data_IF_438690947003
#
_entry.id   IF_438690947003
#
_cell.length_a   1.000
_cell.length_b   1.000
_cell.length_c   1.000
_cell.angle_alpha   90.00
_cell.angle_beta   90.00
_cell.angle_gamma   90.00
#
_symmetry.space_group_name_H-M   'P 1'
#
loop_
_entity.id
_entity.type
_entity.pdbx_description
1 polymer ?
#
# COMPACT_ATOMS: atom_id res chain seq x y z
N UNK A 1 -27.46 11.27 2.93
CA UNK A 1 -26.96 12.01 2.70
C UNK A 1 -26.45 10.88 1.00
N UNK A 2 -26.37 11.26 -0.23
CA UNK A 2 -26.21 10.79 -1.15
C UNK A 2 -25.10 10.13 -1.35
N UNK A 3 -24.69 9.32 -1.93
CA UNK A 3 -23.13 9.09 -1.91
C UNK A 3 -21.97 9.45 -3.10
N UNK A 4 -22.38 10.17 -3.39
CA UNK A 4 -21.77 11.21 -4.60
C UNK A 4 -21.54 12.56 -3.73
N UNK A 5 -21.86 13.10 -2.70
CA UNK A 5 -21.98 13.87 -1.83
C UNK A 5 -21.08 13.41 -0.61
N UNK A 6 -21.06 12.35 -0.19
CA UNK A 6 -20.20 11.41 0.64
C UNK A 6 -18.77 11.58 0.28
N UNK A 7 -18.63 10.98 -1.17
CA UNK A 7 -16.98 11.05 -1.53
C UNK A 7 -16.92 12.49 -1.75
N UNK A 8 -17.41 13.55 -2.52
CA UNK A 8 -17.26 14.88 -2.38
C UNK A 8 -16.59 15.02 -0.93
N UNK A 9 -17.24 15.34 0.24
CA UNK A 9 -17.29 15.63 1.42
C UNK A 9 -15.99 15.25 2.25
N UNK A 10 -15.54 13.67 1.71
CA UNK A 10 -14.32 13.10 2.58
C UNK A 10 -13.02 13.01 1.57
N UNK A 11 -13.12 13.56 -0.03
CA UNK A 11 -11.91 13.88 -0.70
C UNK A 11 -11.36 15.41 -0.04
N UNK A 12 -12.52 16.15 0.01
CA UNK A 12 -12.06 17.99 0.41
C UNK A 12 -11.76 17.93 1.86
N UNK A 13 -12.02 17.07 2.72
CA UNK A 13 -11.41 16.54 4.11
C UNK A 13 -10.12 16.32 4.00
N UNK A 14 -9.72 15.03 3.41
CA UNK A 14 -8.53 14.83 2.99
C UNK A 14 -7.51 15.75 2.35
N UNK A 15 -8.11 16.46 1.55
CA UNK A 15 -7.25 17.56 0.76
C UNK A 15 -6.77 18.62 1.91
N UNK A 16 -7.64 19.07 2.86
CA UNK A 16 -7.55 19.46 3.88
C UNK A 16 -6.50 19.40 4.73
N UNK A 17 -7.18 17.94 5.62
CA UNK A 17 -5.95 17.42 6.76
C UNK A 17 -4.55 16.76 6.24
N UNK A 18 -4.99 16.30 5.31
CA UNK A 18 -3.45 15.34 4.89
C UNK A 18 -2.92 16.04 3.19
N UNK A 19 -2.54 17.29 3.01
CA UNK A 19 -2.19 17.88 1.62
C UNK A 19 -1.21 16.58 1.21
N UNK A 20 -0.43 16.56 1.84
CA UNK A 20 0.70 15.61 0.97
C UNK A 20 0.59 14.13 2.26
N UNK A 21 0.69 13.38 1.62
CA UNK A 21 0.14 11.89 1.78
C UNK A 21 0.83 10.94 0.71
N UNK A 22 1.85 10.32 1.68
CA UNK A 22 2.68 9.52 0.54
C UNK A 22 3.13 8.18 1.64
N UNK A 23 4.26 6.98 0.69
CA UNK A 23 4.29 6.07 1.59
C UNK A 23 5.40 6.27 2.70
N UNK A 24 5.36 5.72 3.61
CA UNK A 24 6.30 5.83 4.95
C UNK A 24 7.56 4.66 4.55
N UNK A 25 7.84 4.22 3.25
CA UNK A 25 8.81 3.20 3.19
C UNK A 25 10.00 4.39 2.50
N UNK A 26 11.40 3.91 3.32
CA UNK A 26 11.88 4.82 2.50
C UNK A 26 12.69 4.12 1.36
N UNK A 27 13.19 4.62 0.57
CA UNK A 27 13.43 4.77 -0.39
C UNK A 27 14.15 5.40 -1.66
N UNK A 28 15.04 5.15 -2.35
CA UNK A 28 15.81 6.24 -3.59
C UNK A 28 15.32 5.45 -4.64
N UNK A 29 14.81 4.58 -5.17
CA UNK A 29 14.33 4.49 -6.63
C UNK A 29 13.40 3.27 -6.72
N UNK A 30 12.61 2.96 -8.47
CA UNK A 30 11.74 2.16 -8.28
C UNK A 30 12.33 0.77 -7.46
N UNK A 31 13.10 0.59 -7.86
CA UNK A 31 13.73 -1.22 -7.14
C UNK A 31 13.30 -1.24 -5.53
N UNK A 32 14.32 -0.49 -4.95
CA UNK A 32 13.87 -0.09 -3.41
C UNK A 32 12.30 0.25 -2.82
N UNK A 33 11.75 0.81 -3.41
CA UNK A 33 10.53 0.51 -3.51
C UNK A 33 9.87 -0.86 -3.35
N UNK A 34 10.03 -1.59 -4.75
CA UNK A 34 9.67 -2.67 -4.83
C UNK A 34 10.01 -4.10 -4.14
N UNK A 35 11.57 -3.89 -3.87
CA UNK A 35 12.05 -4.54 -2.14
C UNK A 35 10.89 -4.28 -0.77
N UNK A 36 11.43 -3.20 -0.68
CA UNK A 36 10.33 -2.52 1.10
C UNK A 36 9.04 -3.24 0.53
N UNK A 37 8.34 -3.02 -0.39
CA UNK A 37 7.32 -3.13 -0.40
C UNK A 37 6.46 -4.64 -0.15
N UNK A 38 7.62 -5.68 -1.23
CA UNK A 38 7.49 -7.03 -0.39
C UNK A 38 7.99 -7.25 0.63
N UNK A 39 9.09 -6.64 1.52
CA UNK A 39 9.07 -6.81 2.70
C UNK A 39 8.30 -6.49 3.92
N UNK A 40 7.44 -5.15 3.39
CA UNK A 40 6.57 -4.52 4.16
C UNK A 40 5.43 -6.01 4.31
N UNK A 41 5.04 -7.12 3.73
CA UNK A 41 4.06 -8.26 3.59
C UNK A 41 3.95 -8.60 5.59
N UNK A 42 3.16 -8.39 6.21
CA UNK A 42 2.78 -8.66 7.76
C UNK A 42 4.27 -8.16 8.41
N UNK A 43 4.49 -7.31 7.60
CA UNK A 43 6.04 -6.19 8.60
C UNK A 43 5.66 -4.99 8.40
N UNK A 44 6.12 -3.70 9.80
CA UNK A 44 5.70 -2.77 9.86
C UNK A 44 6.77 -2.06 8.90
N UNK A 45 6.39 -1.04 8.40
CA UNK A 45 7.11 0.24 7.84
C UNK A 45 8.32 0.05 8.43
N UNK A 46 8.32 0.59 9.46
CA UNK A 46 9.85 1.22 10.61
C UNK A 46 10.43 -0.21 10.72
N UNK A 47 9.85 -1.11 10.59
CA UNK A 47 10.76 -2.66 10.72
C UNK A 47 11.83 -2.82 9.41
N UNK A 48 10.85 -2.38 8.18
CA UNK A 48 11.43 -2.49 7.17
C UNK A 48 12.49 -1.70 6.62
N UNK A 49 12.56 -0.32 7.01
CA UNK A 49 13.22 1.33 6.69
C UNK A 49 14.59 0.87 7.96
N UNK A 50 14.28 -0.01 9.12
CA UNK A 50 15.22 -0.20 9.60
C UNK A 50 16.02 -1.00 9.08
N UNK A 51 15.66 -2.07 8.28
CA UNK A 51 16.67 -3.32 7.40
C UNK A 51 17.10 -2.87 5.96
N UNK A 52 16.68 -2.36 5.27
CA UNK A 52 16.57 -1.89 4.28
C UNK A 52 18.17 -0.68 4.23
N UNK A 53 18.37 -0.47 5.13
CA UNK A 53 19.44 0.57 4.10
C UNK A 53 21.08 -0.05 3.67
N UNK A 54 21.35 -1.24 4.81
CA UNK A 54 22.43 -2.23 4.69
C UNK A 54 22.33 -3.22 3.17
N UNK A 55 21.12 -3.33 2.86
CA UNK A 55 20.66 -4.05 2.30
C UNK A 55 20.95 -3.53 0.65
N UNK A 56 20.39 -2.22 0.33
CA UNK A 56 20.42 -1.08 -0.43
C UNK A 56 21.89 -0.97 -0.75
N UNK A 57 22.51 -0.97 0.14
CA UNK A 57 24.04 -0.25 0.32
C UNK A 57 25.07 -1.32 -0.59
N UNK A 58 24.51 -2.84 -0.45
CA UNK A 58 25.37 -3.93 -0.76
C UNK A 58 25.04 -4.70 -1.88
N UNK A 59 23.58 -4.20 -2.17
CA UNK A 59 22.92 -4.75 -3.56
C UNK A 59 21.96 -3.60 -3.83
N UNK A 60 22.61 -2.48 -4.55
CA UNK A 60 21.87 -1.19 -5.24
C UNK A 60 21.25 -1.62 -6.25
N UNK A 61 21.64 -2.51 -7.16
CA UNK A 61 20.47 -2.90 -8.28
C UNK A 61 19.94 -4.23 -8.68
N UNK A 62 19.30 -4.16 -10.11
CA UNK A 62 18.98 -5.46 -9.70
C UNK A 62 20.12 -7.25 -10.33
N UNK A 63 21.07 -6.30 -10.71
CA UNK A 63 22.18 -7.51 -11.20
C UNK A 63 22.41 -7.99 -9.88
N UNK A 64 22.98 -6.88 -9.14
CA UNK A 64 23.87 -6.96 -7.87
C UNK A 64 22.85 -8.29 -6.87
N UNK A 65 21.92 -7.82 -6.80
CA UNK A 65 20.92 -9.17 -6.19
C UNK A 65 20.41 -10.46 -6.63
N UNK A 66 20.19 -10.20 -8.31
CA UNK A 66 20.05 -11.51 -8.60
C UNK A 66 21.69 -12.54 -8.63
N UNK A 67 22.92 -11.75 -8.75
CA UNK A 67 23.62 -12.45 -8.78
C UNK A 67 23.99 -13.36 -7.21
N UNK A 68 23.37 -12.86 -6.23
CA UNK A 68 23.40 -13.35 -4.94
C UNK A 68 22.73 -14.70 -4.27
N UNK A 69 22.60 -14.67 -3.54
CA UNK A 69 21.75 -16.33 -2.86
C UNK A 69 20.63 -15.54 -2.03
N UNK A 70 19.48 -16.84 -1.94
CA UNK A 70 18.83 -16.63 -1.11
C UNK A 70 19.10 -16.37 0.78
N UNK A 71 20.07 -17.54 1.21
CA UNK A 71 20.94 -17.74 1.93
C UNK A 71 22.17 -16.37 2.49
N UNK A 72 22.08 -15.74 1.99
CA UNK A 72 22.89 -13.97 1.58
C UNK A 72 21.98 -13.25 2.02
N UNK A 73 20.68 -12.64 1.41
CA UNK A 73 19.46 -12.23 1.50
C UNK A 73 19.15 -12.73 2.64
N UNK A 74 18.90 -13.67 3.61
CA UNK A 74 18.44 -13.65 4.78
C UNK A 74 18.68 -13.29 5.70
N UNK A 75 20.25 -13.32 5.91
CA UNK A 75 20.72 -12.57 6.86
C UNK A 75 20.75 -10.97 7.05
N UNK A 76 20.41 -10.02 5.95
CA UNK A 76 19.95 -8.81 5.80
C UNK A 76 18.42 -8.88 6.50
N UNK A 77 17.71 -9.62 6.32
CA UNK A 77 15.77 -9.45 6.20
C UNK A 77 15.67 -10.65 7.45
N UNK A 78 16.25 -11.59 7.99
CA UNK A 78 15.90 -12.12 9.02
C UNK A 78 15.09 -12.09 10.45
N UNK A 79 14.76 -10.51 10.62
CA UNK A 79 14.16 -9.97 11.62
C UNK A 79 12.85 -9.81 11.35
N UNK A 80 12.75 -9.90 9.77
CA UNK A 80 10.59 -9.40 9.51
C UNK A 80 10.25 -11.29 8.90
N UNK A 81 9.15 -10.92 9.36
CA UNK A 81 8.57 -12.22 8.98
C UNK A 81 8.42 -12.89 7.70
N UNK A 82 8.27 -14.60 7.59
CA UNK A 82 8.41 -15.29 7.13
C UNK A 82 10.00 -14.58 5.95
N UNK A 83 10.85 -14.59 6.84
CA UNK A 83 12.08 -13.96 5.68
C UNK A 83 12.58 -14.96 4.57
N UNK A 84 12.71 -16.69 4.85
CA UNK A 84 13.09 -17.34 3.76
C UNK A 84 12.47 -17.17 2.97
N UNK A 85 11.01 -17.30 2.63
CA UNK A 85 10.34 -16.98 1.41
C UNK A 85 10.89 -15.51 0.99
N UNK A 86 10.03 -14.49 1.65
CA UNK A 86 10.71 -13.16 1.05
C UNK A 86 12.10 -13.15 0.22
N UNK A 87 13.45 -14.11 1.47
CA UNK A 87 14.81 -13.86 0.51
C UNK A 87 14.99 -14.81 -0.80
N UNK A 88 14.10 -15.98 -1.11
CA UNK A 88 13.77 -16.40 -2.43
C UNK A 88 13.22 -15.57 -3.06
N UNK A 89 12.05 -14.68 -2.87
CA UNK A 89 11.18 -13.98 -3.74
C UNK A 89 12.05 -12.39 -4.22
N UNK A 90 13.00 -12.17 -3.34
CA UNK A 90 14.22 -11.02 -3.54
C UNK A 90 14.66 -11.11 -4.84
N UNK A 91 15.59 -12.45 -4.31
CA UNK A 91 16.45 -13.31 -5.51
C UNK A 91 15.75 -13.52 -6.91
N UNK A 92 14.54 -13.91 -6.79
CA UNK A 92 13.90 -14.24 -7.84
C UNK A 92 13.46 -13.78 -8.52
N UNK A 93 13.30 -12.22 -8.07
CA UNK A 93 12.47 -11.09 -8.64
C UNK A 93 13.51 -10.76 -8.94
N UNK A 94 14.73 -10.10 -8.79
CA UNK A 94 15.75 -9.13 -8.93
C UNK A 94 16.56 -10.05 -10.38
N UNK A 95 16.61 -11.77 -10.19
CA UNK A 95 16.46 -12.54 -11.78
C UNK A 95 15.40 -12.34 -13.10
N UNK A 96 14.72 -11.69 -12.52
CA UNK A 96 13.59 -11.63 -13.80
C UNK A 96 13.75 -10.39 -14.03
N UNK A 97 13.61 -9.47 -13.46
CA UNK A 97 13.99 -7.90 -13.65
C UNK A 97 14.64 -8.11 -15.10
N UNK A 98 16.43 -8.46 -14.61
CA UNK A 98 17.61 -8.80 -15.47
C UNK A 98 17.56 -9.20 -16.59
N UNK A 99 16.41 -10.40 -16.74
CA UNK A 99 16.21 -11.62 -17.58
C UNK A 99 15.09 -11.07 -18.67
N UNK A 100 14.20 -10.73 -18.13
CA UNK A 100 12.78 -10.32 -18.69
C UNK A 100 12.66 -9.25 -19.22
N UNK A 101 12.99 -8.32 -17.91
CA UNK A 101 12.43 -6.70 -18.28
C UNK A 101 13.78 -5.15 -18.19
N UNK A 102 14.66 -5.71 -18.73
CA UNK A 102 15.96 -5.42 -18.96
C UNK A 102 16.45 -4.08 -17.60
N UNK A 103 16.33 -4.79 -16.55
CA UNK A 103 16.86 -4.37 -15.07
C UNK A 103 15.74 -3.23 -14.41
N UNK A 104 14.34 -2.98 -15.70
CA UNK A 104 14.11 -2.09 -14.69
C UNK A 104 12.51 -2.96 -14.13
N UNK A 105 11.30 -1.74 -13.21
CA UNK A 105 10.71 -1.79 -12.82
C UNK A 105 8.97 -1.76 -13.72
N UNK A 106 8.82 -3.23 -13.88
CA UNK A 106 7.51 -2.67 -15.16
C UNK A 106 6.58 -1.85 -14.56
N UNK A 107 6.12 -1.42 -15.36
CA UNK A 107 5.04 -0.55 -15.40
C UNK A 107 3.02 -0.86 -15.33
N UNK A 108 3.15 -2.14 -15.66
CA UNK A 108 1.77 -2.75 -15.40
C UNK A 108 1.03 -3.26 -14.57
N UNK A 109 0.26 -3.57 -14.55
CA UNK A 109 -0.41 -5.19 -13.50
C UNK A 109 0.07 -6.26 -14.09
N UNK A 110 -0.34 -6.45 -14.72
CA UNK A 110 0.09 -7.59 -15.86
C UNK A 110 1.31 -8.18 -15.58
N UNK A 111 2.28 -7.27 -15.85
CA UNK A 111 3.87 -7.85 -15.70
C UNK A 111 4.33 -7.84 -14.21
N UNK A 112 3.95 -6.45 -12.79
CA UNK A 112 4.54 -6.34 -12.37
C UNK A 112 3.63 -7.80 -11.41
N UNK A 113 2.69 -8.20 -11.25
CA UNK A 113 2.20 -9.58 -10.98
C UNK A 113 3.09 -10.79 -11.30
N UNK A 114 3.76 -11.09 -12.27
CA UNK A 114 4.63 -12.01 -12.74
C UNK A 114 5.53 -12.34 -11.95
N UNK A 115 6.37 -11.05 -11.64
CA UNK A 115 7.61 -10.63 -10.32
C UNK A 115 7.37 -11.33 -9.09
N UNK A 116 8.21 -12.67 -8.86
CA UNK A 116 8.32 -13.74 -7.46
C UNK A 116 7.50 -12.72 -6.48
N UNK A 117 7.17 -12.84 -5.29
CA UNK A 117 6.35 -11.83 -4.59
C UNK A 117 5.81 -10.54 -4.44
N UNK A 118 5.23 -10.62 -5.66
CA UNK A 118 4.55 -9.43 -6.20
C UNK A 118 2.48 -9.88 -5.91
N UNK A 119 2.58 -9.63 -5.11
CA UNK A 119 0.47 -10.04 -5.46
C UNK A 119 -0.06 -8.25 -6.52
N UNK A 120 -1.24 -8.36 -6.48
CA UNK A 120 -1.86 -7.40 -6.72
C UNK A 120 -1.81 -6.60 -5.90
N UNK A 121 -2.20 -6.53 -4.91
CA UNK A 121 -1.61 -5.50 -4.01
C UNK A 121 -0.66 -4.85 -3.83
N UNK A 122 0.87 -5.46 -3.84
CA UNK A 122 2.01 -5.02 -3.78
C UNK A 122 2.47 -4.45 -5.46
N UNK A 123 1.43 -4.49 -6.48
CA UNK A 123 1.47 -4.21 -7.98
C UNK A 123 0.98 -3.10 -8.06
N UNK A 124 -0.54 -2.64 -7.25
CA UNK A 124 -1.56 -1.81 -7.11
C UNK A 124 -0.45 -0.14 -6.75
N UNK A 125 0.28 -0.82 -5.50
CA UNK A 125 1.36 -0.07 -4.68
C UNK A 125 2.30 0.96 -5.37
N UNK A 126 3.12 0.22 -6.27
CA UNK A 126 4.08 0.19 -7.48
C UNK A 126 3.86 1.41 -8.00
N UNK A 127 2.53 0.50 -8.71
CA UNK A 127 1.68 1.14 -10.10
C UNK A 127 1.62 2.54 -9.43
N UNK A 128 1.10 3.20 -8.13
CA UNK A 128 0.31 4.38 -7.43
C UNK A 128 1.75 4.95 -7.29
N UNK A 129 2.49 4.62 -6.54
CA UNK A 129 3.62 5.60 -6.36
C UNK A 129 4.71 5.85 -6.96
N UNK A 130 5.14 4.71 -7.96
CA UNK A 130 6.70 4.94 -8.89
C UNK A 130 5.66 5.45 -10.07
N UNK A 131 5.00 5.27 -10.76
CA UNK A 131 4.28 5.54 -12.28
C UNK A 131 3.29 6.60 -11.81
N UNK A 132 2.60 6.67 -10.70
CA UNK A 132 0.94 7.68 -10.38
C UNK A 132 -0.05 7.51 -11.22
N UNK A 133 -0.03 5.99 -11.35
CA UNK A 133 -1.31 5.41 -12.15
C UNK A 133 -2.31 5.32 -11.12
N UNK A 134 -3.93 5.41 -11.63
CA UNK A 134 -4.83 5.12 -10.75
C UNK A 134 -4.84 3.75 -10.50
N UNK A 135 -4.14 3.37 -9.58
CA UNK A 135 -4.35 2.19 -8.55
C UNK A 135 -4.70 2.24 -7.32
N UNK A 136 -5.36 1.37 -6.84
CA UNK A 136 -6.40 1.53 -5.20
C UNK A 136 -5.36 -0.11 -4.93
N UNK A 137 -4.12 -0.23 -3.92
CA UNK A 137 -3.86 -1.07 -3.25
C UNK A 137 -5.31 -1.09 -2.04
N UNK A 138 -5.76 -2.23 -1.80
CA UNK A 138 -6.89 -2.32 -0.66
C UNK A 138 -6.03 -3.19 0.49
N UNK A 139 -5.20 -2.78 1.45
CA UNK A 139 -5.44 -3.25 2.70
C UNK A 139 -6.08 -3.43 4.13
N UNK A 140 -5.54 -3.73 4.65
CA UNK A 140 -6.37 -3.69 5.90
C UNK A 140 -7.01 -2.50 6.66
N UNK A 141 -6.39 -1.54 6.26
CA UNK A 141 -6.83 0.13 6.53
C UNK A 141 -7.85 0.24 5.71
N UNK A 142 -7.15 0.29 4.28
CA UNK A 142 -8.05 0.72 3.48
C UNK A 142 -9.32 0.15 3.15
N UNK A 143 -9.79 -1.16 3.49
CA UNK A 143 -10.79 -1.85 3.59
C UNK A 143 -11.82 -1.49 5.13
N UNK A 144 -11.15 -1.58 6.32
CA UNK A 144 -11.64 -1.20 7.34
C UNK A 144 -12.28 0.67 6.77
N UNK A 145 -11.60 1.74 6.74
CA UNK A 145 -11.75 2.84 7.02
C UNK A 145 -12.63 2.94 5.48
N UNK A 146 -12.96 2.05 4.69
CA UNK A 146 -13.68 2.39 3.56
C UNK A 146 -15.25 2.19 4.23
N UNK A 147 -15.42 0.93 4.68
CA UNK A 147 -16.24 0.32 5.12
C UNK A 147 -17.21 1.51 6.58
N UNK A 148 -16.32 1.68 7.37
CA UNK A 148 -16.42 2.30 8.61
C UNK A 148 -16.97 3.77 8.01
N UNK A 149 -16.12 4.43 6.69
CA UNK A 149 -16.66 5.73 6.50
C UNK A 149 -18.26 5.36 5.70
N UNK A 150 -18.69 4.46 5.06
CA UNK A 150 -19.46 4.54 4.34
C UNK A 150 -19.24 4.66 2.74
N UNK A 151 -17.73 4.74 2.39
CA UNK A 151 -17.66 4.75 0.96
C UNK A 151 -18.02 3.41 -0.01
N UNK A 152 -18.29 2.44 0.47
CA UNK A 152 -18.42 0.88 -0.27
C UNK A 152 -19.17 0.47 0.74
N UNK A 153 -20.32 -0.09 0.41
CA UNK A 153 -21.37 -1.41 0.63
C UNK A 153 -21.00 -2.26 1.05
N UNK A 154 -21.63 -2.94 2.16
CA UNK A 154 -21.61 -3.70 3.22
C UNK A 154 -21.00 -4.87 2.21
N UNK A 155 -21.92 -4.93 0.92
CA UNK A 155 -21.61 -5.92 -0.28
C UNK A 155 -20.21 -6.41 -1.00
N UNK A 156 -19.25 -5.67 -0.29
CA UNK A 156 -17.76 -5.46 -0.53
C UNK A 156 -17.14 -5.92 0.13
N UNK A 157 -17.31 -7.32 -0.25
CA UNK A 157 -16.77 -8.38 1.11
C UNK A 157 -15.30 -8.89 0.77
N UNK A 158 -14.70 -8.51 -0.28
CA UNK A 158 -13.26 -8.81 -0.55
C UNK A 158 -12.38 -7.51 -1.21
N UNK A 159 -11.25 -7.20 -0.83
CA UNK A 159 -10.09 -6.84 -1.22
C UNK A 159 -10.43 -5.90 -2.46
N UNK A 160 -10.67 -6.62 -3.78
CA UNK A 160 -10.94 -6.62 -5.10
C UNK A 160 -12.24 -5.93 -5.13
N UNK A 161 -13.33 -6.16 -4.89
CA UNK A 161 -14.66 -5.62 -4.41
C UNK A 161 -14.85 -4.69 -4.26
N UNK A 162 -13.93 -4.10 -3.19
CA UNK A 162 -13.71 -3.11 -2.55
C UNK A 162 -12.62 -1.69 -3.55
N UNK A 163 -11.76 -2.21 -4.15
CA UNK A 163 -10.91 -2.00 -5.09
C UNK A 163 -11.66 -1.12 -6.12
N UNK A 164 -12.63 -1.85 -6.62
CA UNK A 164 -13.01 -1.46 -8.17
C UNK A 164 -14.86 -0.69 -7.59
N UNK A 165 -14.78 -0.94 -6.09
CA UNK A 165 -15.59 0.50 -6.06
C UNK A 165 -14.97 1.89 -5.54
N UNK A 166 -14.17 1.68 -5.04
CA UNK A 166 -13.36 3.12 -4.70
C UNK A 166 -12.52 3.58 -5.77
N UNK A 167 -12.16 2.68 -6.97
CA UNK A 167 -12.03 3.11 -8.37
C UNK A 167 -12.54 3.81 -9.01
N UNK A 168 -14.10 3.10 -8.81
CA UNK A 168 -15.35 3.58 -9.50
C UNK A 168 -15.94 5.29 -9.55
N UNK A 169 -15.54 5.85 -7.76
CA UNK A 169 -16.23 6.56 -7.50
C UNK A 169 -15.11 7.38 -6.79
N UNK A 170 -13.78 7.79 -6.82
CA UNK A 170 -12.58 8.43 -6.67
C UNK A 170 -12.02 9.09 -7.91
N UNK A 171 -12.60 9.83 -8.43
CA UNK A 171 -11.35 10.75 -9.70
C UNK A 171 -10.05 10.05 -9.61
N UNK A 172 -9.15 9.65 -10.81
CA UNK A 172 -8.40 9.35 -11.67
C UNK A 172 -7.68 9.71 -11.30
N UNK A 173 -7.05 11.11 -11.42
CA UNK A 173 -6.37 11.65 -10.90
C UNK A 173 -5.93 11.85 -9.73
N UNK A 174 -6.30 12.00 -8.96
CA UNK A 174 -6.35 11.83 -7.25
C UNK A 174 -6.50 10.21 -6.55
N UNK A 175 -6.92 9.18 -7.27
CA UNK A 175 -6.67 7.88 -6.55
C UNK A 175 -5.11 7.54 -6.06
N UNK A 176 -4.01 7.71 -6.54
CA UNK A 176 -2.74 7.44 -6.02
C UNK A 176 -2.88 8.14 -4.34
N UNK A 177 -3.11 9.89 -3.94
CA UNK A 177 -2.98 10.43 -2.84
C UNK A 177 -4.24 9.87 -2.12
N UNK A 178 -5.51 9.48 -2.50
CA UNK A 178 -6.57 9.07 -1.89
C UNK A 178 -6.54 7.10 -1.09
N UNK A 179 -5.49 6.54 -1.88
CA UNK A 179 -4.97 5.63 -1.20
C UNK A 179 -4.31 5.89 -0.04
N UNK A 180 -2.84 6.84 -0.35
CA UNK A 180 -2.09 7.04 1.12
C UNK A 180 -3.25 7.30 2.61
N UNK A 181 -4.17 8.15 2.24
CA UNK A 181 -5.34 8.93 2.96
C UNK A 181 -5.93 7.74 3.55
N UNK A 182 -6.26 6.83 3.15
CA UNK A 182 -7.05 5.89 3.93
C UNK A 182 -6.41 4.78 4.87
N UNK A 183 -4.85 4.82 4.45
CA UNK A 183 -3.89 4.30 5.01
C UNK A 183 -3.58 4.92 6.42
N UNK A 184 -3.38 5.85 6.17
CA UNK A 184 -2.91 6.82 7.03
C UNK A 184 -4.16 7.16 8.01
N UNK A 185 -4.81 7.15 7.35
CA UNK A 185 -6.13 7.45 8.28
C UNK A 185 -6.80 6.20 8.87
N UNK A 186 -6.32 5.04 8.49
CA UNK A 186 -6.28 4.07 9.11
C UNK A 186 -5.33 3.29 10.10
N UNK A 187 -3.87 4.08 9.94
CA UNK A 187 -2.88 3.94 11.22
C UNK A 187 -3.31 4.84 12.24
N UNK A 188 -3.59 5.88 12.03
CA UNK A 188 -3.52 6.89 12.96
C UNK A 188 -4.80 7.52 13.45
N UNK A 189 -6.01 7.62 13.12
CA UNK A 189 -7.18 8.15 13.67
C UNK A 189 -7.84 7.03 13.71
N UNK A 190 -8.72 6.29 12.72
CA UNK A 190 -9.70 5.43 12.45
C UNK A 190 -8.97 4.17 12.69
N UNK A 191 -8.35 3.62 14.08
CA UNK A 191 -7.63 2.88 14.53
C UNK A 191 -8.01 1.20 14.41
N UNK A 192 -8.19 0.05 14.30
CA UNK A 192 -9.08 -1.22 14.44
C UNK A 192 -9.40 -1.23 15.63
N UNK A 193 -8.66 -0.83 16.99
CA UNK A 193 -9.53 -0.92 18.07
C UNK A 193 -9.05 0.50 18.83
N UNK A 194 -10.36 1.22 19.09
CA UNK A 194 -10.49 2.25 20.12
C UNK A 194 -9.98 3.60 18.95
N UNK A 195 -10.86 3.75 18.42
CA UNK A 195 -10.71 4.80 16.61
C UNK A 195 -11.00 5.86 17.70
N UNK A 196 -10.07 7.20 17.02
CA UNK A 196 -10.29 8.23 17.49
C UNK A 196 -11.26 9.09 17.62
N UNK A 197 -12.88 8.77 17.28
CA UNK A 197 -13.77 9.29 16.59
C UNK A 197 -14.21 10.87 16.79
N UNK A 198 -14.12 11.15 18.32
CA UNK A 198 -14.10 12.37 18.58
C UNK A 198 -13.07 13.84 18.23
N UNK A 199 -12.22 13.12 17.86
CA UNK A 199 -11.37 13.78 16.91
C UNK A 199 -10.76 13.74 15.51
N UNK A 200 -11.74 12.79 14.96
CA UNK A 200 -11.76 12.55 13.78
C UNK A 200 -12.83 13.87 12.82
N UNK A 201 -12.12 14.52 11.84
CA UNK A 201 -12.97 15.45 11.11
C UNK A 201 -13.97 14.86 10.08
N UNK A 202 -14.19 13.47 9.96
CA UNK A 202 -15.25 12.73 9.24
C UNK A 202 -16.48 12.18 10.19
N UNK A 203 -16.35 13.10 11.66
CA UNK A 203 -17.25 12.09 12.52
C UNK A 203 -19.05 12.45 11.91
N UNK A 204 -18.57 14.15 11.68
CA UNK A 204 -20.12 14.30 11.63
C UNK A 204 -21.36 13.67 10.02
N UNK A 205 -20.20 12.88 9.33
CA UNK A 205 -20.42 12.49 7.62
C UNK A 205 -20.35 10.65 7.93
N UNK A 206 -19.40 10.48 8.65
CA UNK A 206 -19.15 8.74 8.42
C UNK A 206 -19.72 8.20 9.28
N UNK A 207 -20.15 6.88 8.43
CA UNK A 207 -21.56 6.11 8.50
C UNK A 207 -21.18 5.08 10.38
N UNK A 208 -20.12 4.69 10.51
CA UNK A 208 -19.89 4.37 11.68
C UNK A 208 -20.25 5.18 12.64
N UNK A 209 -19.87 6.76 12.83
CA UNK A 209 -20.39 7.47 14.27
C UNK A 209 -21.33 7.88 13.93
N UNK A 210 -22.10 7.68 13.13
CA UNK A 210 -23.85 8.79 12.78
C UNK A 210 -24.79 7.35 13.62
N UNK A 211 -24.13 5.82 13.75
CA UNK A 211 -24.63 5.16 14.67
C UNK A 211 -24.52 4.94 16.16
N UNK A 212 -23.35 5.24 16.42
CA UNK A 212 -23.25 5.39 18.21
C UNK A 212 -23.22 6.57 18.36
N UNK A 213 -24.21 7.38 17.72
CA UNK A 213 -24.98 9.11 18.13
C UNK A 213 -26.66 8.33 18.46
N UNK A 214 -26.69 7.41 17.84
CA UNK A 214 -28.24 7.00 18.12
C UNK A 214 -28.33 5.90 19.12
N UNK A 215 -27.49 5.46 19.74
CA UNK A 215 -27.73 4.35 20.98
C UNK A 215 -27.41 5.61 21.91
#
# INVERSE_FOLDING_TARGET
MRKKELYHKVIAYFEQAMPVAETELNYSNPFELLIAVILSAQCTDKRVNLITPPLFQDFPTPEALAASTPEVIFEYIRSVSYPNNKAKHLVGMAQMLVKDFGSEVPGTLEELVKLPGVGRKTANVIQSVVFNKAAMAVDTHVFRVSHRIGLVPKSCTTPLAVEKHLMKHIPEAIVPKAHHWLILHGRYVCMARKPKCEECGLNGICAESLKTKVQ
#
